data_IF_722455584764
#
_entry.id   IF_722455584764
#
_cell.length_a   1.000
_cell.length_b   1.000
_cell.length_c   1.000
_cell.angle_alpha   90.00
_cell.angle_beta   90.00
_cell.angle_gamma   90.00
#
_symmetry.space_group_name_H-M   'P 1'
#
loop_
_entity.id
_entity.type
_entity.pdbx_description
1 polymer ?
#
# COMPACT_ATOMS: atom_id res chain seq x y z
N UNK A 1 0.48 18.77 23.28
CA UNK A 1 0.89 17.54 21.98
C UNK A 1 1.30 18.75 20.98
N UNK A 2 2.43 19.16 20.46
CA UNK A 2 2.79 20.03 19.38
C UNK A 2 4.11 19.23 18.43
N UNK A 3 3.96 19.98 17.38
CA UNK A 3 4.78 19.77 16.18
C UNK A 3 6.37 19.88 16.63
N UNK A 4 7.39 18.67 16.62
CA UNK A 4 8.71 19.49 17.09
C UNK A 4 9.42 19.84 16.09
N UNK A 5 10.55 20.69 16.71
CA UNK A 5 11.62 21.68 15.75
C UNK A 5 12.27 21.16 15.94
N UNK A 6 13.55 21.91 15.09
CA UNK A 6 15.03 21.46 15.32
C UNK A 6 15.61 22.08 17.35
N UNK A 7 14.91 22.41 17.50
CA UNK A 7 15.73 23.10 19.04
C UNK A 7 15.36 21.62 20.08
N UNK A 8 14.26 21.08 19.70
CA UNK A 8 14.14 19.63 20.43
C UNK A 8 14.80 18.78 20.35
N UNK A 9 15.87 18.87 19.16
CA UNK A 9 16.66 17.59 19.16
C UNK A 9 17.69 17.09 20.20
N UNK A 10 18.02 18.22 20.80
CA UNK A 10 19.00 17.96 21.88
C UNK A 10 18.13 16.38 23.12
N UNK A 11 16.96 17.30 23.41
CA UNK A 11 15.79 16.76 24.44
C UNK A 11 15.37 15.43 23.34
N UNK A 12 15.48 15.33 22.36
CA UNK A 12 14.79 13.82 21.85
C UNK A 12 15.69 12.84 21.67
N UNK A 13 16.61 12.83 21.77
CA UNK A 13 17.94 12.23 21.79
C UNK A 13 18.29 11.99 22.84
N UNK A 14 18.06 12.82 24.22
CA UNK A 14 17.99 12.31 25.33
C UNK A 14 16.85 11.55 25.62
N UNK A 15 15.66 11.68 25.30
CA UNK A 15 14.56 10.62 25.59
C UNK A 15 14.48 9.23 24.76
N UNK A 16 15.24 9.43 23.99
CA UNK A 16 15.49 8.17 23.51
C UNK A 16 16.63 7.07 23.84
N UNK A 17 17.38 7.97 23.97
CA UNK A 17 18.64 7.10 24.71
C UNK A 17 18.00 6.31 26.03
N UNK A 18 16.87 7.45 26.81
CA UNK A 18 16.61 6.77 27.96
C UNK A 18 15.31 6.09 27.91
N UNK A 19 14.69 5.82 26.50
CA UNK A 19 13.32 4.91 26.29
C UNK A 19 14.26 3.70 25.72
N UNK A 20 15.38 3.75 25.01
CA UNK A 20 15.47 2.66 24.11
C UNK A 20 17.17 1.94 24.50
N UNK A 21 17.00 0.53 24.41
CA UNK A 21 18.16 -0.21 24.55
C UNK A 21 19.50 -0.19 23.61
N UNK A 22 18.72 -0.62 21.89
CA UNK A 22 18.86 -0.86 20.84
C UNK A 22 17.75 -0.26 19.66
N UNK A 23 18.39 -0.25 18.32
CA UNK A 23 17.48 0.47 17.73
C UNK A 23 17.54 1.88 17.92
N UNK A 24 18.19 2.85 18.18
CA UNK A 24 18.06 4.05 18.45
C UNK A 24 18.16 4.43 17.36
N UNK A 25 17.20 5.91 17.11
CA UNK A 25 17.53 6.92 16.32
C UNK A 25 18.39 7.52 17.01
N UNK A 26 19.56 7.62 15.98
CA UNK A 26 20.83 8.62 16.04
C UNK A 26 20.17 9.88 15.94
N UNK A 27 21.21 11.30 16.63
CA UNK A 27 20.95 13.11 16.58
C UNK A 27 20.84 13.12 15.30
N UNK A 28 21.49 12.14 13.76
CA UNK A 28 21.67 12.37 12.08
C UNK A 28 20.27 11.95 11.85
N UNK A 29 19.73 11.02 12.71
CA UNK A 29 18.59 10.51 12.23
C UNK A 29 17.21 11.58 12.47
N UNK A 30 17.04 12.22 13.72
CA UNK A 30 15.82 13.32 14.04
C UNK A 30 16.57 14.11 13.51
N UNK A 31 17.50 14.96 13.06
CA UNK A 31 17.85 16.04 12.62
C UNK A 31 17.11 15.92 11.49
N UNK A 32 17.69 14.93 10.40
CA UNK A 32 17.37 14.50 8.95
C UNK A 32 15.41 14.51 9.17
N UNK A 33 14.85 13.73 10.31
CA UNK A 33 13.57 14.02 10.23
C UNK A 33 12.62 15.06 10.33
N UNK A 34 13.29 15.93 10.99
CA UNK A 34 12.72 17.03 11.55
C UNK A 34 13.07 18.40 10.72
N UNK A 35 14.23 18.17 9.77
CA UNK A 35 14.35 19.35 8.26
C UNK A 35 14.08 19.13 6.98
N UNK A 36 14.10 17.72 6.91
CA UNK A 36 14.23 16.80 4.87
C UNK A 36 13.36 15.97 4.96
N UNK A 37 13.10 15.18 5.91
CA UNK A 37 12.18 14.11 5.42
C UNK A 37 10.51 14.29 5.23
N UNK A 38 9.90 13.77 4.51
CA UNK A 38 8.92 13.70 4.55
C UNK A 38 8.14 13.20 5.49
N UNK A 39 8.19 14.16 7.19
CA UNK A 39 7.96 13.27 7.90
C UNK A 39 7.04 14.21 9.04
N UNK A 40 6.65 14.06 10.24
CA UNK A 40 5.82 14.84 10.83
C UNK A 40 6.43 14.37 12.55
N UNK A 41 7.14 14.56 13.09
CA UNK A 41 7.72 14.37 14.74
C UNK A 41 6.53 15.19 15.84
N UNK A 42 5.58 14.59 16.40
CA UNK A 42 4.82 15.75 17.89
C UNK A 42 5.80 15.15 19.23
N UNK A 43 5.63 15.94 20.12
CA UNK A 43 6.12 16.12 21.23
C UNK A 43 4.89 15.97 22.22
N UNK A 44 5.08 15.61 23.14
CA UNK A 44 4.28 15.70 24.64
C UNK A 44 5.18 16.44 25.62
N UNK A 45 5.22 17.81 26.16
CA UNK A 45 6.15 18.90 27.25
C UNK A 45 5.27 18.18 27.80
N UNK A 46 6.39 18.11 28.94
CA UNK A 46 5.50 18.27 30.75
C UNK A 46 6.66 19.07 31.75
N UNK A 47 6.14 20.22 31.83
CA UNK A 47 7.16 21.43 32.39
C UNK A 47 8.67 21.49 32.16
N UNK A 48 8.52 21.83 30.80
CA UNK A 48 9.57 21.92 29.98
C UNK A 48 10.66 20.48 29.47
N UNK A 49 10.70 19.65 29.67
CA UNK A 49 11.08 18.10 29.64
C UNK A 49 10.00 17.30 28.59
N UNK A 50 10.50 16.82 27.48
CA UNK A 50 9.87 15.84 26.45
C UNK A 50 9.09 14.90 27.51
N UNK A 51 7.91 14.69 27.97
CA UNK A 51 7.70 13.24 28.11
C UNK A 51 6.88 11.81 27.24
N UNK A 52 6.95 12.26 26.15
CA UNK A 52 7.33 11.29 25.33
C UNK A 52 6.65 11.89 23.49
N UNK A 53 7.80 11.33 22.09
CA UNK A 53 6.98 11.70 20.81
C UNK A 53 6.75 10.43 20.19
N UNK A 54 6.17 10.98 19.16
CA UNK A 54 5.54 10.10 18.12
C UNK A 54 6.47 10.64 16.55
N UNK A 55 7.05 9.90 15.86
CA UNK A 55 7.34 10.22 14.16
C UNK A 55 6.66 8.76 13.75
N UNK A 56 6.27 10.02 12.41
CA UNK A 56 5.42 9.46 11.44
C UNK A 56 6.15 10.28 9.65
N UNK A 57 6.19 8.90 9.33
CA UNK A 57 6.51 8.93 8.11
C UNK A 57 5.78 8.68 6.99
N UNK A 58 5.51 9.63 5.96
CA UNK A 58 4.79 9.75 4.98
C UNK A 58 4.88 9.38 3.57
N UNK A 59 4.77 7.90 3.08
CA UNK A 59 5.21 7.42 1.88
C UNK A 59 4.46 8.32 -0.02
N UNK A 60 5.61 8.76 -0.43
CA UNK A 60 5.37 9.94 -1.59
C UNK A 60 4.85 8.84 -2.56
N UNK A 61 3.34 9.49 -3.24
CA UNK A 61 2.83 8.26 -4.17
C UNK A 61 1.47 7.10 -3.53
N UNK A 62 1.41 7.47 -2.09
CA UNK A 62 0.65 6.70 -1.68
C UNK A 62 -0.20 7.09 -0.53
N UNK A 63 -1.51 6.98 0.16
CA UNK A 63 -2.05 7.04 0.73
C UNK A 63 -1.46 6.24 2.42
N UNK A 64 -0.45 6.26 2.46
CA UNK A 64 -0.06 5.56 3.61
C UNK A 64 0.93 5.77 4.59
N UNK A 65 0.72 6.46 5.87
CA UNK A 65 2.08 6.85 6.30
C UNK A 65 2.27 5.20 7.40
N UNK A 66 3.67 5.79 7.97
CA UNK A 66 4.30 4.66 9.06
C UNK A 66 4.65 5.48 10.20
N UNK A 67 3.84 5.22 11.50
CA UNK A 67 4.57 5.48 13.15
C UNK A 67 5.92 4.42 12.71
N UNK A 68 7.00 5.54 12.24
CA UNK A 68 8.24 4.57 12.60
C UNK A 68 8.77 4.51 13.66
N UNK A 69 8.86 5.39 15.23
CA UNK A 69 8.85 5.07 16.50
C UNK A 69 8.21 6.08 17.23
N UNK A 70 8.12 5.29 18.54
CA UNK A 70 6.86 5.93 19.42
C UNK A 70 7.84 5.81 20.57
N UNK A 71 7.74 6.82 21.36
CA UNK A 71 8.69 7.05 22.85
C UNK A 71 7.67 7.32 23.82
N UNK A 72 7.59 6.81 24.84
CA UNK A 72 7.05 7.40 26.24
C UNK A 72 7.76 7.01 27.52
N UNK A 73 9.25 8.44 27.90
CA UNK A 73 9.58 8.52 29.67
C UNK A 73 8.79 7.83 30.29
N UNK A 74 9.51 6.33 30.81
CA UNK A 74 9.40 5.36 32.12
C UNK A 74 8.19 6.07 32.91
N UNK A 75 8.75 7.31 33.50
CA UNK A 75 7.77 8.59 34.70
C UNK A 75 6.55 8.35 34.54
N UNK A 76 6.02 8.36 32.43
CA UNK A 76 4.81 8.64 32.63
C UNK A 76 4.21 7.33 32.20
N UNK A 77 4.85 6.54 31.97
CA UNK A 77 4.05 5.24 31.58
C UNK A 77 2.93 4.52 32.91
N UNK A 78 1.94 4.56 32.06
CA UNK A 78 0.53 3.67 32.19
C UNK A 78 -0.02 5.11 32.38
N UNK A 79 0.01 6.39 32.14
CA UNK A 79 -0.76 7.65 32.45
C UNK A 79 -1.73 7.83 31.19
N UNK A 80 -1.77 6.70 30.21
CA UNK A 80 -2.63 6.56 28.84
C UNK A 80 -1.27 7.62 27.76
N UNK A 81 -0.60 8.26 28.00
CA UNK A 81 0.23 8.98 26.96
C UNK A 81 0.50 8.54 25.59
N UNK A 82 0.68 7.27 25.74
CA UNK A 82 1.42 6.53 24.30
C UNK A 82 -0.09 6.40 23.35
N UNK A 83 -1.14 5.88 24.36
CA UNK A 83 -2.24 6.29 23.24
C UNK A 83 -2.86 7.57 22.84
N UNK A 84 -2.47 8.78 23.59
CA UNK A 84 -2.50 10.27 22.97
C UNK A 84 -1.54 10.77 22.44
N UNK A 85 -0.91 10.34 22.01
CA UNK A 85 0.52 9.84 21.09
C UNK A 85 0.06 9.28 19.26
N UNK A 86 -0.12 8.56 19.21
CA UNK A 86 -0.87 7.51 18.50
C UNK A 86 -1.89 7.90 18.10
N UNK A 87 -2.92 8.96 18.38
CA UNK A 87 -4.27 9.51 17.96
C UNK A 87 -3.80 10.53 17.64
N UNK A 88 -2.81 11.63 18.00
CA UNK A 88 -2.14 12.89 17.47
C UNK A 88 -1.72 12.23 15.69
N UNK A 89 -0.49 11.00 15.33
CA UNK A 89 -0.02 10.68 14.63
C UNK A 89 -1.12 10.71 13.59
N UNK A 90 -2.54 9.49 14.00
CA UNK A 90 -3.36 9.50 13.07
C UNK A 90 -4.28 10.97 12.42
N UNK A 91 -4.50 11.58 13.10
CA UNK A 91 -4.84 12.83 13.13
C UNK A 91 -3.83 13.75 11.44
N UNK A 92 -2.61 13.94 12.01
CA UNK A 92 -1.44 14.37 11.54
C UNK A 92 -1.17 13.72 9.76
N UNK A 93 -1.63 12.34 10.09
CA UNK A 93 -1.69 12.17 8.94
C UNK A 93 -2.95 11.99 7.86
N UNK A 94 -3.94 11.52 8.51
CA UNK A 94 -5.03 12.26 8.21
C UNK A 94 -5.31 13.75 7.04
N UNK A 95 -4.28 14.64 8.28
CA UNK A 95 -4.31 15.79 7.15
C UNK A 95 -3.87 15.92 6.51
N UNK A 96 -3.02 14.77 6.28
CA UNK A 96 -1.64 14.64 5.15
C UNK A 96 -2.57 13.85 3.92
N UNK A 97 -3.55 13.15 3.88
CA UNK A 97 -4.26 12.38 3.01
C UNK A 97 -4.13 11.19 2.70
N UNK A 98 -3.47 10.43 4.48
CA UNK A 98 -3.16 9.30 4.21
C UNK A 98 -4.29 8.32 5.16
N UNK A 99 -5.00 7.54 4.54
CA UNK A 99 -6.05 6.70 5.03
C UNK A 99 -5.31 5.38 5.67
N UNK A 100 -4.51 4.79 5.96
CA UNK A 100 -3.58 4.06 6.08
C UNK A 100 -2.34 4.52 7.36
N UNK A 101 -2.42 3.93 8.62
CA UNK A 101 -1.27 3.71 9.42
C UNK A 101 -1.13 2.57 9.49
N UNK A 102 0.89 2.19 9.61
CA UNK A 102 0.85 0.89 9.44
C UNK A 102 2.45 0.89 10.55
N UNK A 103 2.92 -0.06 11.36
CA UNK A 103 3.83 0.08 12.07
C UNK A 103 4.55 -1.32 12.29
N UNK A 104 5.70 -1.26 13.21
CA UNK A 104 6.49 -2.94 13.42
C UNK A 104 6.52 -2.60 14.68
N UNK A 105 6.25 -4.08 15.36
CA UNK A 105 6.38 -3.80 16.78
C UNK A 105 7.32 -5.12 17.02
N UNK A 106 8.04 -5.13 18.42
CA UNK A 106 8.61 -6.77 18.30
C UNK A 106 7.50 -7.49 19.08
N UNK A 107 7.64 -8.78 18.46
CA UNK A 107 6.89 -10.11 18.85
C UNK A 107 6.17 -10.17 20.50
N UNK A 108 7.60 -9.87 21.61
CA UNK A 108 7.48 -9.49 23.04
C UNK A 108 6.95 -8.59 23.20
N UNK A 109 6.90 -7.47 22.34
CA UNK A 109 6.23 -6.08 23.07
C UNK A 109 4.29 -6.17 23.53
N UNK A 110 4.36 -7.17 24.48
CA UNK A 110 3.30 -7.38 24.61
C UNK A 110 2.53 -6.07 25.13
N UNK A 111 2.83 -4.74 25.50
CA UNK A 111 1.69 -3.25 26.39
C UNK A 111 1.67 -2.73 24.93
N UNK A 112 2.94 -2.57 24.07
CA UNK A 112 2.55 -1.77 22.84
C UNK A 112 1.38 -3.05 21.84
N UNK A 113 1.62 -4.23 21.83
CA UNK A 113 1.01 -4.91 21.10
C UNK A 113 -0.32 -4.90 21.87
N UNK A 114 -0.39 -4.58 22.97
CA UNK A 114 -2.16 -4.36 23.73
C UNK A 114 -2.92 -3.45 23.35
N UNK A 115 -1.92 -2.26 23.45
CA UNK A 115 -2.21 -0.43 23.10
C UNK A 115 -2.76 -0.37 21.45
N UNK A 116 -2.06 -1.03 20.49
CA UNK A 116 -2.21 -1.18 19.08
C UNK A 116 -3.83 -1.70 18.91
N UNK A 117 -3.85 -2.65 19.34
CA UNK A 117 -5.08 -3.60 19.38
C UNK A 117 -6.31 -2.94 19.66
N UNK A 118 -6.26 -2.61 20.96
CA UNK A 118 -7.49 -1.10 21.91
C UNK A 118 -7.52 -0.45 20.77
N UNK A 119 -6.66 0.41 20.03
CA UNK A 119 -6.82 1.31 18.85
C UNK A 119 -7.16 0.55 17.45
N UNK A 120 -7.26 -0.49 17.70
CA UNK A 120 -7.63 -0.77 16.33
C UNK A 120 -7.21 -1.11 15.16
N UNK A 121 -5.83 -1.17 15.77
CA UNK A 121 -4.78 -2.09 14.69
C UNK A 121 -4.99 -3.31 14.30
N UNK A 122 -4.92 -4.28 13.45
CA UNK A 122 -4.73 -5.46 12.93
C UNK A 122 -3.36 -5.97 12.61
N UNK A 123 -2.97 -7.18 13.60
CA UNK A 123 -1.97 -7.15 12.49
C UNK A 123 -1.91 -8.24 10.89
N UNK A 124 -1.19 -8.02 9.98
CA UNK A 124 -0.87 -8.03 8.53
C UNK A 124 0.24 -9.23 8.19
N UNK A 125 0.66 -9.08 9.13
CA UNK A 125 2.43 -10.07 8.53
C UNK A 125 2.92 -9.92 9.69
N UNK A 126 4.76 -10.38 9.16
CA UNK A 126 5.71 -10.15 10.11
C UNK A 126 7.01 -10.21 9.49
N UNK A 127 7.78 -9.38 9.53
CA UNK A 127 9.40 -9.47 9.31
C UNK A 127 10.09 -10.25 10.39
N UNK A 128 10.69 -11.21 9.49
CA UNK A 128 12.30 -12.30 10.16
C UNK A 128 13.16 -11.26 10.28
N UNK A 129 14.15 -11.15 11.49
CA UNK A 129 15.33 -10.91 11.63
C UNK A 129 15.32 -9.31 11.08
N UNK A 130 14.01 -8.59 11.86
CA UNK A 130 13.95 -6.96 11.86
C UNK A 130 14.67 -6.17 12.79
N UNK A 131 14.76 -6.55 13.81
CA UNK A 131 15.50 -5.41 14.69
C UNK A 131 17.11 -5.91 14.93
N UNK A 132 17.79 -4.88 15.25
CA UNK A 132 19.53 -5.44 15.53
C UNK A 132 19.96 -6.61 16.23
N UNK A 133 18.80 -7.18 16.79
CA UNK A 133 19.32 -8.37 17.70
C UNK A 133 18.88 -9.62 17.03
N UNK A 134 18.36 -9.25 15.66
CA UNK A 134 17.67 -10.82 14.97
C UNK A 134 16.61 -10.76 15.39
N UNK A 135 15.73 -9.81 16.42
CA UNK A 135 14.05 -10.35 16.80
C UNK A 135 13.42 -10.14 15.74
N UNK A 136 12.76 -10.52 15.53
CA UNK A 136 11.03 -10.83 14.42
C UNK A 136 10.35 -9.27 14.65
N UNK A 137 9.44 -8.71 13.70
CA UNK A 137 8.91 -7.38 13.74
C UNK A 137 7.37 -7.75 13.73
N UNK A 138 6.07 -8.09 13.89
CA UNK A 138 5.03 -8.12 13.99
C UNK A 138 4.67 -6.55 13.30
N UNK A 139 3.94 -6.93 12.30
CA UNK A 139 3.55 -5.60 11.68
C UNK A 139 1.86 -5.45 11.34
N UNK A 140 1.38 -4.58 12.01
CA UNK A 140 0.48 -3.76 12.51
C UNK A 140 -0.12 -3.26 11.40
N UNK A 141 -1.33 -2.65 10.90
CA UNK A 141 -2.38 -1.52 10.40
C UNK A 141 -3.65 -1.09 10.77
N UNK A 142 -3.94 0.22 10.79
CA UNK A 142 -4.98 0.74 10.67
C UNK A 142 -5.84 1.61 9.48
N UNK A 143 -6.95 1.12 9.03
CA UNK A 143 -7.17 2.21 8.01
C UNK A 143 -7.91 3.50 9.08
N UNK A 144 -7.52 4.46 8.77
CA UNK A 144 -7.68 5.40 9.78
C UNK A 144 -8.95 6.51 9.83
N UNK A 145 -9.66 6.10 8.13
CA UNK A 145 -10.48 6.76 7.40
C UNK A 145 -12.02 5.99 8.16
N UNK A 146 -13.11 6.62 9.40
CA UNK A 146 -13.90 5.10 9.34
C UNK A 146 -15.42 5.37 8.20
N UNK A 147 -15.48 6.21 7.37
CA UNK A 147 -16.71 6.65 6.55
C UNK A 147 -16.03 5.81 5.55
N UNK A 148 -15.02 5.40 5.22
CA UNK A 148 -14.69 4.07 3.95
C UNK A 148 -15.04 3.25 4.65
N UNK A 149 -15.85 2.77 4.51
CA UNK A 149 -16.82 1.10 4.96
C UNK A 149 -15.91 -0.07 4.26
N UNK A 150 -15.15 -0.54 4.84
CA UNK A 150 -14.07 -2.01 4.21
C UNK A 150 -15.12 -3.04 4.40
N UNK A 151 -15.63 -2.52 5.46
CA UNK A 151 -16.86 -3.99 5.73
C UNK A 151 -17.95 -4.43 4.38
N UNK A 152 -18.16 -2.99 3.75
CA UNK A 152 -19.05 -3.11 2.58
C UNK A 152 -18.10 -3.21 0.96
N UNK A 153 -16.91 -3.42 1.53
CA UNK A 153 -16.12 -4.06 0.09
C UNK A 153 -16.59 -5.44 -0.02
N UNK A 154 -17.55 -5.52 -1.19
CA UNK A 154 -18.21 -6.80 -2.33
C UNK A 154 -16.82 -7.42 -2.59
N UNK A 155 -15.48 -7.07 -2.61
CA UNK A 155 -14.87 -7.48 -2.91
C UNK A 155 -13.64 -8.23 -2.21
N UNK A 156 -13.78 -10.04 -2.69
CA UNK A 156 -12.80 -10.47 -1.55
C UNK A 156 -11.70 -10.57 -1.23
N UNK A 157 -10.61 -10.59 -0.80
CA UNK A 157 -8.66 -10.66 -0.61
C UNK A 157 -8.78 -12.00 -0.87
N UNK A 158 -7.90 -11.76 -1.84
CA UNK A 158 -6.64 -12.94 -2.07
C UNK A 158 -5.25 -12.56 -2.04
N UNK A 159 -4.58 -12.82 -1.75
CA UNK A 159 -3.13 -12.84 -1.31
C UNK A 159 -2.64 -13.24 -2.50
N UNK A 160 -1.56 -12.20 -3.78
CA UNK A 160 -1.32 -12.96 -5.12
C UNK A 160 -0.01 -13.85 -4.28
N UNK A 161 0.08 -14.72 -5.05
CA UNK A 161 1.25 -15.82 -4.88
C UNK A 161 2.40 -15.85 -5.15
N UNK A 162 2.76 -14.83 -6.28
CA UNK A 162 4.19 -13.89 -7.28
C UNK A 162 4.26 -12.88 -7.32
N UNK A 163 5.27 -12.33 -7.20
CA UNK A 163 5.37 -10.90 -7.34
C UNK A 163 5.13 -9.84 -8.62
N UNK A 164 4.62 -10.90 -10.11
CA UNK A 164 4.10 -10.76 -10.94
C UNK A 164 2.67 -10.99 -11.53
N UNK A 165 2.17 -11.27 -10.32
CA UNK A 165 0.61 -11.99 -10.88
C UNK A 165 -0.38 -10.50 -10.23
N UNK A 166 -0.22 -9.47 -9.83
CA UNK A 166 -0.90 -8.78 -9.51
C UNK A 166 -2.14 -8.24 -9.86
N UNK A 167 -2.21 -8.20 -11.54
CA UNK A 167 -3.17 -8.10 -12.48
C UNK A 167 -4.21 -9.44 -12.28
N UNK A 168 -3.64 -10.41 -12.95
CA UNK A 168 -4.30 -11.70 -12.33
C UNK A 168 -5.14 -12.12 -11.01
N UNK A 169 -4.16 -11.62 -10.05
CA UNK A 169 -5.42 -11.55 -8.42
C UNK A 169 -6.24 -10.97 -8.48
N UNK A 170 -6.03 -9.29 -8.96
CA UNK A 170 -7.04 -8.81 -8.89
C UNK A 170 -8.65 -8.99 -9.47
N UNK A 171 -8.02 -9.40 -10.98
CA UNK A 171 -9.39 -10.11 -11.54
C UNK A 171 -10.03 -10.83 -10.94
N UNK A 172 -8.97 -12.01 -10.64
CA UNK A 172 -9.69 -13.29 -9.72
C UNK A 172 -11.08 -12.48 -8.95
N UNK A 173 -10.16 -11.77 -7.80
CA UNK A 173 -10.86 -11.11 -6.89
C UNK A 173 -12.19 -10.21 -7.52
N UNK A 174 -11.95 -9.64 -8.88
CA UNK A 174 -13.49 -8.74 -9.29
C UNK A 174 -14.45 -10.14 -9.40
N UNK A 175 -13.99 -11.00 -10.24
CA UNK A 175 -14.92 -11.86 -11.05
C UNK A 175 -15.57 -12.55 -9.59
N UNK A 176 -14.93 -12.41 -8.52
CA UNK A 176 -15.97 -13.81 -7.44
C UNK A 176 -16.17 -12.30 -6.78
N UNK A 177 -16.09 -11.75 -6.98
CA UNK A 177 -16.98 -9.92 -6.32
C UNK A 177 -18.62 -10.50 -7.12
N UNK A 178 -18.46 -10.69 -8.45
CA UNK A 178 -19.78 -10.99 -9.39
C UNK A 178 -20.44 -12.13 -8.99
N UNK A 179 -19.10 -13.28 -9.26
CA UNK A 179 -19.57 -14.55 -9.35
C UNK A 179 -19.29 -15.58 -7.97
N UNK A 180 -20.05 -15.93 -7.20
CA UNK A 180 -19.73 -16.63 -5.71
C UNK A 180 -18.95 -18.04 -6.21
N UNK A 181 -19.11 -18.52 -7.33
CA UNK A 181 -18.80 -20.03 -7.70
C UNK A 181 -17.31 -19.93 -8.59
N UNK A 182 -17.08 -18.11 -8.14
CA UNK A 182 -14.97 -18.69 -8.81
C UNK A 182 -14.13 -19.16 -7.97
N UNK A 183 -13.25 -19.74 -8.26
CA UNK A 183 -12.34 -20.40 -7.26
C UNK A 183 -10.81 -19.30 -7.15
N UNK A 184 -10.73 -18.67 -6.10
CA UNK A 184 -9.50 -18.40 -5.48
C UNK A 184 -8.53 -19.54 -5.35
N UNK A 185 -7.27 -19.89 -6.16
CA UNK A 185 -6.73 -20.84 -5.86
C UNK A 185 -5.22 -19.80 -7.04
N UNK A 186 -4.06 -20.33 -6.57
CA UNK A 186 -2.91 -20.53 -6.88
C UNK A 186 -3.03 -20.94 -9.01
N UNK A 187 -3.71 -22.19 -9.24
CA UNK A 187 -3.82 -22.50 -10.12
C UNK A 187 -4.66 -21.31 -10.84
N UNK A 188 -5.83 -20.86 -10.61
CA UNK A 188 -6.08 -20.11 -11.60
C UNK A 188 -5.86 -18.71 -11.93
N UNK A 189 -4.32 -18.37 -10.84
CA UNK A 189 -3.81 -17.04 -10.76
C UNK A 189 -3.14 -17.32 -11.66
N UNK A 190 -2.57 -18.47 -12.10
CA UNK A 190 -1.24 -18.19 -12.88
C UNK A 190 -1.68 -18.35 -14.41
N UNK A 191 -3.01 -18.96 -14.76
CA UNK A 191 -3.75 -19.54 -15.87
C UNK A 191 -3.97 -17.97 -16.26
N UNK A 192 -4.42 -17.17 -15.55
CA UNK A 192 -5.04 -15.46 -16.30
C UNK A 192 -3.43 -15.10 -16.49
N UNK A 193 -2.54 -15.09 -15.64
CA UNK A 193 -1.01 -14.82 -15.87
C UNK A 193 -0.74 -15.52 -17.12
N UNK A 194 -0.84 -16.17 -17.43
CA UNK A 194 -0.35 -17.09 -18.95
C UNK A 194 -1.36 -16.59 -20.11
N UNK A 195 -2.80 -16.06 -19.97
CA UNK A 195 -2.95 -15.49 -20.78
C UNK A 195 -3.14 -14.20 -20.99
N UNK A 196 -3.07 -13.41 -19.99
CA UNK A 196 -2.76 -11.96 -20.02
C UNK A 196 -1.98 -11.29 -20.08
N UNK A 197 -0.53 -11.92 -20.14
CA UNK A 197 0.56 -11.61 -19.69
C UNK A 197 1.34 -11.03 -21.34
N UNK A 198 1.78 -9.56 -21.42
CA UNK A 198 2.65 -9.37 -22.54
C UNK A 198 4.17 -9.77 -22.75
N UNK A 199 4.28 -10.78 -21.80
CA UNK A 199 5.92 -11.05 -21.51
C UNK A 199 6.84 -10.49 -21.69
N UNK A 200 7.92 -10.68 -20.48
CA UNK A 200 9.11 -10.60 -20.21
C UNK A 200 9.71 -11.20 -19.23
N UNK A 201 10.32 -12.54 -18.77
CA UNK A 201 11.30 -12.49 -17.51
C UNK A 201 12.44 -13.31 -17.72
N UNK A 202 13.96 -12.71 -17.74
CA UNK A 202 15.08 -12.90 -17.44
C UNK A 202 15.58 -11.70 -16.08
N UNK A 203 14.70 -10.45 -17.12
CA UNK A 203 15.10 -9.07 -16.08
C UNK A 203 13.98 -7.63 -16.82
N UNK A 204 13.17 -7.00 -15.56
CA UNK A 204 12.43 -6.59 -16.18
C UNK A 204 10.65 -6.40 -15.38
N UNK A 205 10.16 -5.79 -15.34
CA UNK A 205 8.69 -5.66 -14.67
C UNK A 205 8.02 -5.96 -16.29
N UNK A 206 7.85 -7.23 -16.64
CA UNK A 206 6.60 -7.97 -17.36
C UNK A 206 5.48 -7.63 -16.47
N UNK A 207 4.45 -7.20 -17.30
CA UNK A 207 3.28 -7.04 -16.39
C UNK A 207 1.65 -7.64 -17.20
N UNK A 208 0.43 -7.69 -16.86
CA UNK A 208 -0.74 -7.94 -17.71
C UNK A 208 -1.14 -6.47 -17.75
N UNK A 209 -1.35 -6.24 -19.66
CA UNK A 209 -2.12 -4.95 -19.90
C UNK A 209 -3.52 -5.07 -19.47
N UNK A 210 -4.38 -4.22 -20.32
CA UNK A 210 -5.63 -3.96 -19.88
C UNK A 210 -6.73 -5.05 -21.03
N UNK A 211 -6.12 -5.33 -22.36
CA UNK A 211 -6.37 -6.15 -23.05
C UNK A 211 -6.24 -7.74 -22.78
N UNK A 212 -5.11 -8.16 -22.09
CA UNK A 212 -4.90 -9.27 -22.02
C UNK A 212 -5.73 -9.85 -21.31
N UNK A 213 -5.51 -9.05 -19.78
CA UNK A 213 -6.70 -9.20 -18.34
C UNK A 213 -8.28 -9.47 -19.06
N UNK A 214 -8.65 -8.31 -19.70
CA UNK A 214 -10.19 -8.29 -20.39
C UNK A 214 -10.64 -9.54 -21.11
N UNK A 215 -9.28 -9.75 -22.31
CA UNK A 215 -9.77 -11.13 -22.63
C UNK A 215 -9.87 -12.73 -21.53
N UNK A 216 -8.91 -12.48 -20.76
CA UNK A 216 -9.18 -13.46 -19.88
C UNK A 216 -10.04 -13.84 -18.67
N UNK A 217 -10.66 -12.67 -18.36
CA UNK A 217 -12.07 -12.07 -17.99
C UNK A 217 -13.12 -12.77 -18.77
N UNK A 218 -13.11 -12.39 -19.84
CA UNK A 218 -14.42 -12.35 -21.21
C UNK A 218 -14.22 -14.21 -21.49
N UNK A 219 -13.22 -14.55 -21.88
CA UNK A 219 -13.35 -15.92 -21.70
C UNK A 219 -14.11 -16.86 -20.89
N UNK A 220 -13.77 -16.44 -19.39
CA UNK A 220 -14.64 -16.91 -18.73
C UNK A 220 -16.22 -16.71 -18.06
N UNK A 221 -16.63 -15.75 -19.35
CA UNK A 221 -18.05 -15.60 -19.18
C UNK A 221 -18.44 -14.44 -18.19
N UNK A 222 -17.29 -13.31 -18.36
CA UNK A 222 -17.95 -12.45 -17.81
C UNK A 222 -17.90 -11.06 -18.84
N UNK A 223 -18.73 -10.30 -18.54
CA UNK A 223 -18.88 -8.77 -19.30
C UNK A 223 -17.71 -7.41 -19.02
N UNK A 224 -17.00 -7.26 -19.63
CA UNK A 224 -16.13 -6.65 -18.78
C UNK A 224 -16.00 -5.16 -20.24
N UNK A 225 -15.46 -3.97 -19.79
CA UNK A 225 -15.68 -2.09 -20.70
C UNK A 225 -13.90 -2.48 -20.50
N UNK A 226 -13.54 -1.66 -21.61
CA UNK A 226 -11.37 -1.19 -21.47
C UNK A 226 -11.90 0.36 -21.65
N UNK A 227 -11.23 0.67 -20.55
CA UNK A 227 -11.02 2.09 -20.17
C UNK A 227 -9.36 2.72 -20.72
N UNK A 228 -8.70 2.93 -21.17
CA UNK A 228 -7.44 3.11 -21.80
C UNK A 228 -7.48 4.72 -22.19
N UNK A 229 -6.30 5.01 -22.37
CA UNK A 229 -5.75 6.83 -22.37
C UNK A 229 -5.97 6.42 -24.02
N UNK A 230 -4.74 5.87 -24.62
CA UNK A 230 -4.49 5.87 -26.04
C UNK A 230 -3.77 4.57 -26.05
N UNK A 231 -3.92 3.95 -27.71
CA UNK A 231 -3.46 3.15 -28.26
C UNK A 231 -1.83 2.59 -27.98
N UNK A 232 -1.27 3.35 -27.11
CA UNK A 232 -0.19 3.04 -27.36
C UNK A 232 0.59 2.22 -26.18
N UNK A 233 1.54 1.51 -27.42
CA UNK A 233 1.87 -0.14 -26.38
C UNK A 233 2.65 -0.40 -25.39
N UNK A 234 1.83 -0.83 -23.88
CA UNK A 234 2.06 -0.85 -23.14
C UNK A 234 3.65 -1.07 -22.55
N UNK A 235 3.99 -1.39 -21.45
CA UNK A 235 5.45 -2.31 -21.29
C UNK A 235 6.34 -1.90 -22.21
N UNK A 236 6.52 -1.19 -23.47
CA UNK A 236 7.15 -1.12 -24.49
C UNK A 236 8.67 -0.32 -24.45
N UNK A 237 8.25 0.91 -23.21
CA UNK A 237 9.35 1.79 -22.47
C UNK A 237 9.81 0.71 -21.37
N UNK A 238 9.39 -0.15 -21.21
CA UNK A 238 10.32 -1.09 -19.48
C UNK A 238 11.27 -1.92 -20.00
N UNK A 239 11.90 -1.86 -21.48
CA UNK A 239 12.57 -2.61 -22.26
C UNK A 239 13.76 -1.47 -23.40
N UNK A 240 14.77 -1.99 -23.02
CA UNK A 240 15.74 -1.16 -23.87
C UNK A 240 16.12 -1.91 -25.23
N UNK A 241 16.39 -3.17 -25.42
CA UNK A 241 16.35 -3.67 -26.54
C UNK A 241 14.96 -3.62 -27.98
N UNK A 242 15.36 -3.69 -28.93
CA UNK A 242 14.29 -2.98 -29.97
C UNK A 242 13.76 -4.87 -30.19
N UNK A 243 14.16 -6.00 -29.97
CA UNK A 243 13.93 -7.17 -30.44
C UNK A 243 12.45 -7.22 -29.46
N UNK A 244 13.29 -7.35 -28.25
CA UNK A 244 12.00 -7.47 -26.94
C UNK A 244 10.66 -6.39 -26.84
N UNK A 245 11.38 -5.04 -28.03
CA UNK A 245 10.24 -3.90 -27.77
C UNK A 245 8.80 -4.80 -29.07
N UNK A 246 9.54 -5.45 -29.91
CA UNK A 246 8.61 -5.66 -30.86
C UNK A 246 7.87 -6.99 -30.68
N UNK A 247 8.43 -7.92 -29.89
CA UNK A 247 7.70 -9.11 -29.25
C UNK A 247 6.64 -8.50 -28.19
N UNK A 248 7.05 -6.91 -27.60
CA UNK A 248 5.46 -6.64 -26.62
C UNK A 248 4.60 -6.20 -27.49
N UNK A 249 4.94 -5.39 -28.58
CA UNK A 249 3.91 -5.00 -29.53
C UNK A 249 3.34 -6.12 -30.30
N UNK A 250 3.77 -7.00 -30.54
CA UNK A 250 3.15 -8.28 -31.53
C UNK A 250 1.87 -8.78 -30.62
N UNK A 251 2.45 -8.88 -29.02
CA UNK A 251 1.48 -9.69 -28.30
C UNK A 251 0.75 -8.72 -27.46
N UNK A 252 0.91 -7.48 -27.50
CA UNK A 252 -0.13 -6.70 -27.42
C UNK A 252 -1.21 -6.26 -28.67
N UNK A 253 -0.41 -6.42 -30.18
CA UNK A 253 -1.30 -6.20 -30.94
C UNK A 253 -2.24 -7.35 -31.08
N UNK A 254 -1.87 -8.61 -30.80
CA UNK A 254 -2.71 -9.77 -30.86
C UNK A 254 -3.97 -9.42 -29.80
N UNK A 255 -3.76 -8.98 -29.02
CA UNK A 255 -4.68 -8.76 -27.87
C UNK A 255 -6.08 -7.95 -28.27
N UNK A 256 -5.21 -6.62 -29.14
CA UNK A 256 -6.39 -5.60 -29.41
C UNK A 256 -6.77 -6.40 -30.38
N UNK A 257 -6.60 -6.91 -31.77
CA UNK A 257 -7.38 -7.20 -32.53
C UNK A 257 -8.43 -8.44 -32.08
N UNK A 258 -7.86 -9.25 -31.24
CA UNK A 258 -8.86 -9.85 -30.93
C UNK A 258 -10.34 -9.54 -29.84
N UNK A 259 -9.71 -8.69 -28.97
CA UNK A 259 -11.19 -7.79 -28.40
C UNK A 259 -11.99 -6.83 -29.68
N UNK A 260 -11.24 -6.33 -30.60
CA UNK A 260 -11.85 -5.63 -31.69
C UNK A 260 -12.62 -6.85 -32.53
N UNK A 261 -13.16 -8.32 -32.33
CA UNK A 261 -13.63 -9.34 -33.09
C UNK A 261 -14.74 -9.58 -31.99
N UNK A 262 -14.53 -9.00 -30.44
CA UNK A 262 -15.09 -9.19 -29.15
C UNK A 262 -16.17 -8.51 -29.22
N UNK A 263 -17.85 -8.61 -28.21
CA UNK A 263 -18.38 -7.75 -27.97
C UNK A 263 -17.83 -6.98 -26.69
N UNK A 264 -16.96 -6.80 -26.47
CA UNK A 264 -15.77 -5.65 -25.45
C UNK A 264 -15.95 -4.37 -26.00
N UNK A 265 -16.84 -3.53 -24.84
CA UNK A 265 -16.91 -1.85 -25.37
C UNK A 265 -15.13 -1.43 -25.15
N UNK A 266 -14.48 -0.65 -25.61
CA UNK A 266 -13.22 -0.51 -25.17
C UNK A 266 -13.52 1.54 -25.59
N UNK A 267 -12.91 2.45 -24.81
CA UNK A 267 -13.01 3.89 -24.18
C UNK A 267 -11.64 4.41 -24.52
N UNK A 268 -10.93 5.29 -25.41
CA UNK A 268 -10.30 6.14 -25.24
C UNK A 268 -10.19 7.10 -24.58
N UNK A 269 -10.53 7.04 -23.32
CA UNK A 269 -10.93 8.21 -22.37
C UNK A 269 -11.01 8.32 -20.54
N UNK A 270 -10.28 9.29 -19.79
CA UNK A 270 -10.09 8.89 -18.97
C UNK A 270 -11.46 8.73 -17.81
N UNK A 271 -11.52 7.63 -17.32
CA UNK A 271 -12.44 7.66 -16.19
C UNK A 271 -12.37 8.42 -14.89
N UNK A 272 -13.21 9.50 -14.75
CA UNK A 272 -13.56 10.29 -13.45
C UNK A 272 -13.44 9.45 -12.23
N UNK A 273 -13.19 9.64 -11.23
CA UNK A 273 -13.73 9.07 -9.95
C UNK A 273 -15.51 8.73 -9.71
N UNK A 274 -16.29 10.11 -10.77
CA UNK A 274 -17.70 9.82 -10.16
C UNK A 274 -18.03 8.91 -11.44
N UNK A 275 -17.60 8.76 -12.68
CA UNK A 275 -18.13 7.64 -13.09
C UNK A 275 -17.59 6.16 -12.63
N UNK A 276 -16.60 5.86 -12.39
CA UNK A 276 -15.99 4.74 -11.74
C UNK A 276 -17.15 4.20 -10.50
N UNK A 277 -17.64 5.46 -9.53
CA UNK A 277 -18.55 5.46 -8.70
C UNK A 277 -19.68 4.54 -9.01
N UNK A 278 -20.27 5.38 -10.02
CA UNK A 278 -21.69 5.11 -11.18
C UNK A 278 -21.53 3.60 -11.62
N UNK A 279 -20.42 3.08 -12.21
CA UNK A 279 -19.91 1.71 -12.29
C UNK A 279 -20.34 0.38 -11.21
N UNK A 280 -19.42 1.25 -10.35
CA UNK A 280 -19.42 0.54 -9.11
C UNK A 280 -21.27 0.11 -8.49
N UNK A 281 -21.75 1.69 -8.70
CA UNK A 281 -23.26 1.43 -7.77
C UNK A 281 -24.20 0.43 -8.65
N UNK A 282 -23.89 0.49 -9.83
CA UNK A 282 -24.48 -0.17 -10.86
C UNK A 282 -23.99 -1.86 -10.82
N UNK A 283 -23.03 -2.26 -10.04
CA UNK A 283 -22.87 -3.35 -9.70
C UNK A 283 -21.46 -4.15 -10.35
N UNK A 284 -20.83 -3.09 -11.07
CA UNK A 284 -19.89 -3.50 -11.99
C UNK A 284 -18.18 -3.53 -10.53
N UNK A 285 -17.51 -3.93 -11.12
CA UNK A 285 -16.25 -4.29 -10.07
C UNK A 285 -14.81 -3.57 -11.01
N UNK A 286 -14.30 -2.11 -10.83
CA UNK A 286 -13.25 -1.54 -10.84
C UNK A 286 -12.17 -2.16 -11.14
N UNK A 287 -11.31 -2.54 -12.03
CA UNK A 287 -9.90 -2.98 -11.82
C UNK A 287 -9.06 -1.72 -12.24
N UNK A 288 -8.46 -1.23 -11.35
CA UNK A 288 -7.08 -0.36 -11.95
C UNK A 288 -6.27 -0.16 -12.13
N UNK A 289 -5.20 -0.64 -12.90
CA UNK A 289 -4.10 -1.16 -13.07
C UNK A 289 -3.01 0.35 -13.19
N UNK A 290 -2.17 0.07 -12.10
CA UNK A 290 -1.38 0.98 -11.91
C UNK A 290 0.13 0.78 -11.96
N UNK A 291 0.94 1.74 -12.58
CA UNK A 291 2.36 2.14 -13.03
C UNK A 291 3.15 2.05 -11.57
N UNK A 292 3.49 1.38 -11.00
CA UNK A 292 4.53 1.64 -10.06
C UNK A 292 5.80 2.30 -10.04
N UNK A 293 6.22 2.02 -11.41
CA UNK A 293 7.09 3.21 -12.12
C UNK A 293 6.76 4.87 -11.73
N UNK A 294 5.19 5.10 -12.20
CA UNK A 294 5.10 6.05 -12.12
C UNK A 294 4.75 7.05 -10.93
N UNK A 295 4.12 5.89 -9.50
CA UNK A 295 3.78 6.28 -8.51
C UNK A 295 5.47 6.62 -7.71
N UNK A 296 6.31 6.21 -8.20
CA UNK A 296 7.70 6.06 -7.19
C UNK A 296 8.49 7.16 -7.94
N UNK A 297 7.94 7.90 -8.75
CA UNK A 297 8.82 9.13 -9.70
C UNK A 297 9.04 9.59 -8.53
#
# INVERSE_FOLDING_TARGET
>A
MRTATIDDLDALVELENRCFELDRLSRRNFRYMLTKANAATLVEDCQGELAGYVLVLFHTGTSLARMYSLAVDHAHRGEGLGGTLIEAAEAAALMRGCVYMRLEVRHDNTGAIALYRKLGYRQFGMFDDYYEDHADALRFEKLMVPHLQPELVRVPYYEQTLEFTCGPAAIMMAMKALDDSVELNRQAEIRIWRESTTVFMTSGHGGCGAHGLALSAYHRGFDVDIYVKDETPMFVNSVRNEEKKEVIRLVQDEFIQEVAGLPIAEHYTKLGVEELKAHFNSGGIPVVLISSYLIYK
#
